data_IF_477133536578
#
_entry.id   IF_477133536578
#
_cell.length_a   1.000
_cell.length_b   1.000
_cell.length_c   1.000
_cell.angle_alpha   90.00
_cell.angle_beta   90.00
_cell.angle_gamma   90.00
#
_symmetry.space_group_name_H-M   'P 1'
#
loop_
_entity.id
_entity.type
_entity.pdbx_description
1 polymer ?
#
# COMPACT_ATOMS: atom_id res chain seq x y z
N UNK A 1 -11.25 -1.07 -54.71
CA UNK A 1 -11.54 -1.44 -53.57
C UNK A 1 -10.46 -1.31 -52.27
N UNK A 2 -11.69 -0.47 -51.44
CA UNK A 2 -10.97 -0.07 -50.56
C UNK A 2 -11.28 -1.48 -49.10
N UNK A 3 -9.65 -1.90 -48.74
CA UNK A 3 -10.23 -3.08 -47.94
C UNK A 3 -10.27 -2.34 -46.51
N UNK A 4 -11.77 -2.42 -45.78
CA UNK A 4 -11.91 -1.88 -44.57
C UNK A 4 -11.34 -2.61 -43.39
N UNK A 5 -10.13 -2.03 -42.89
CA UNK A 5 -9.76 -2.38 -41.47
C UNK A 5 -10.36 -3.02 -40.20
N UNK A 6 -10.54 -3.68 -40.28
CA UNK A 6 -11.44 -4.47 -39.17
C UNK A 6 -10.50 -4.74 -37.86
N UNK A 7 -10.62 -3.64 -37.01
CA UNK A 7 -10.13 -3.53 -35.59
C UNK A 7 -10.53 -4.57 -35.00
N UNK A 8 -9.71 -5.73 -34.73
CA UNK A 8 -9.84 -6.57 -33.56
C UNK A 8 -10.29 -6.40 -32.30
N UNK A 9 -11.74 -6.14 -31.58
CA UNK A 9 -11.50 -5.72 -30.18
C UNK A 9 -10.81 -6.25 -29.60
N UNK A 10 -10.36 -5.96 -28.00
CA UNK A 10 -9.84 -6.67 -27.32
C UNK A 10 -9.97 -8.46 -26.92
N UNK A 11 -9.33 -9.19 -27.56
CA UNK A 11 -9.30 -10.79 -27.17
C UNK A 11 -9.50 -10.38 -25.36
N UNK A 12 -10.89 -11.43 -25.28
CA UNK A 12 -11.08 -11.81 -23.54
C UNK A 12 -9.64 -12.94 -23.32
N UNK A 13 -8.61 -12.42 -22.64
CA UNK A 13 -8.09 -13.42 -22.31
C UNK A 13 -8.54 -14.14 -21.37
N UNK A 14 -8.96 -15.49 -21.61
CA UNK A 14 -9.20 -16.46 -20.85
C UNK A 14 -8.68 -16.45 -19.48
N UNK A 15 -9.43 -15.82 -18.30
CA UNK A 15 -8.59 -15.82 -17.04
C UNK A 15 -8.22 -17.43 -16.65
N UNK A 16 -7.84 -17.98 -16.05
CA UNK A 16 -7.38 -19.08 -15.97
C UNK A 16 -8.47 -19.57 -14.64
N UNK A 17 -8.89 -20.80 -14.05
CA UNK A 17 -10.10 -20.77 -13.29
C UNK A 17 -9.46 -20.85 -11.98
N UNK A 18 -9.88 -20.13 -10.64
CA UNK A 18 -9.30 -20.20 -9.51
C UNK A 18 -8.88 -21.19 -8.93
N UNK A 19 -7.75 -21.21 -8.16
CA UNK A 19 -7.52 -22.37 -7.44
C UNK A 19 -7.95 -23.02 -5.86
N UNK A 20 -8.53 -24.23 -5.57
CA UNK A 20 -8.94 -24.46 -4.48
C UNK A 20 -7.98 -24.65 -3.75
N UNK A 21 -7.79 -24.04 -2.25
CA UNK A 21 -6.51 -23.85 -1.20
C UNK A 21 -6.94 -23.85 -0.02
N UNK A 22 -6.46 -24.56 0.99
CA UNK A 22 -6.67 -24.94 2.66
C UNK A 22 -5.72 -24.47 3.06
N UNK A 23 -5.94 -24.18 4.30
CA UNK A 23 -5.15 -23.94 5.72
C UNK A 23 -5.63 -24.53 6.89
N UNK A 24 -4.55 -24.66 7.37
CA UNK A 24 -4.69 -25.12 8.80
C UNK A 24 -5.26 -24.23 9.77
N UNK A 25 -6.72 -24.01 10.26
CA UNK A 25 -7.07 -23.66 11.54
C UNK A 25 -6.07 -24.01 12.57
N UNK A 26 -5.71 -23.29 13.81
CA UNK A 26 -4.93 -23.56 15.13
C UNK A 26 -5.25 -22.85 15.67
N UNK A 27 -4.99 -22.83 17.29
CA UNK A 27 -5.11 -22.86 18.46
C UNK A 27 -4.08 -21.96 19.07
N UNK A 28 -4.52 -20.53 20.15
CA UNK A 28 -2.96 -20.28 20.37
C UNK A 28 -2.11 -20.83 21.01
N UNK A 29 -2.33 -21.97 21.24
CA UNK A 29 -0.76 -23.03 21.64
C UNK A 29 -0.32 -23.94 20.28
N UNK A 30 -1.01 -23.40 19.30
CA UNK A 30 -0.50 -24.03 18.18
C UNK A 30 -1.03 -25.17 17.50
N UNK A 31 -2.13 -25.99 18.31
CA UNK A 31 -2.80 -27.36 17.92
C UNK A 31 -3.65 -27.12 17.03
N UNK A 32 -3.85 -27.98 15.86
CA UNK A 32 -4.13 -28.33 14.57
C UNK A 32 -5.50 -28.41 15.09
N UNK A 33 -7.09 -27.58 14.88
CA UNK A 33 -8.16 -28.11 15.24
C UNK A 33 -9.37 -28.12 14.14
N UNK A 34 -8.61 -27.98 12.81
CA UNK A 34 -9.27 -28.35 11.56
C UNK A 34 -8.43 -27.34 10.47
N UNK A 35 -9.32 -28.24 9.20
CA UNK A 35 -8.64 -27.30 7.82
C UNK A 35 -9.95 -26.61 7.21
N UNK A 36 -9.45 -25.51 7.14
CA UNK A 36 -10.01 -24.55 6.32
C UNK A 36 -10.02 -24.27 4.94
N UNK A 37 -11.21 -24.23 3.94
CA UNK A 37 -11.17 -23.67 2.77
C UNK A 37 -11.09 -22.36 2.63
N UNK A 38 -10.28 -21.23 1.87
CA UNK A 38 -9.50 -20.34 1.19
C UNK A 38 -10.74 -20.33 -0.17
N UNK A 39 -11.25 -18.77 0.00
CA UNK A 39 -12.28 -18.82 -0.63
C UNK A 39 -11.44 -18.34 -2.03
N UNK A 40 -11.73 -19.40 -3.25
CA UNK A 40 -10.61 -19.20 -4.26
C UNK A 40 -10.60 -17.62 -5.28
N UNK A 41 -11.69 -17.11 -5.16
CA UNK A 41 -11.95 -15.92 -5.60
C UNK A 41 -10.77 -14.90 -5.05
N UNK A 42 -10.01 -14.88 -3.82
CA UNK A 42 -9.36 -14.04 -3.19
C UNK A 42 -8.13 -15.00 -3.03
N UNK A 43 -8.42 -16.04 -2.93
CA UNK A 43 -6.56 -16.64 -2.50
C UNK A 43 -6.27 -17.44 -3.87
N UNK A 44 -7.41 -17.56 -4.56
CA UNK A 44 -6.76 -18.78 -5.74
C UNK A 44 -6.47 -18.13 -7.57
N UNK A 45 -6.24 -16.77 -7.25
CA UNK A 45 -6.14 -16.07 -8.27
C UNK A 45 -4.52 -16.37 -8.93
N UNK A 46 -4.52 -16.23 -10.32
CA UNK A 46 -3.15 -16.46 -10.72
C UNK A 46 -2.61 -14.75 -10.55
N UNK A 47 -1.36 -14.38 -9.63
CA UNK A 47 -0.78 -12.99 -9.72
C UNK A 47 -0.46 -12.33 -10.67
N UNK A 48 -0.87 -10.87 -10.72
CA UNK A 48 -1.13 -10.15 -11.75
C UNK A 48 0.49 -9.24 -11.42
N UNK A 49 2.00 -9.23 -11.81
CA UNK A 49 2.61 -8.49 -11.24
C UNK A 49 2.44 -7.15 -11.78
N UNK A 50 2.10 -6.76 -12.97
CA UNK A 50 2.04 -5.21 -13.49
C UNK A 50 0.34 -4.49 -12.42
N UNK A 51 0.15 -5.43 -12.13
CA UNK A 51 -1.29 -4.56 -11.36
C UNK A 51 -0.47 -4.49 -9.97
N UNK A 52 -0.24 -5.49 -9.82
CA UNK A 52 0.55 -5.13 -8.28
C UNK A 52 1.55 -3.75 -8.06
N UNK A 53 2.31 -3.95 -9.14
CA UNK A 53 3.23 -3.06 -9.61
C UNK A 53 2.97 -1.87 -8.88
N UNK A 54 1.72 -1.37 -9.81
CA UNK A 54 1.22 -0.05 -10.26
C UNK A 54 0.33 0.42 -9.41
N UNK A 55 0.01 -0.65 -8.12
CA UNK A 55 -0.59 -0.07 -7.38
C UNK A 55 0.15 0.18 -5.54
N UNK A 56 0.80 -0.76 -5.58
CA UNK A 56 2.25 -0.39 -4.63
C UNK A 56 2.67 0.86 -4.86
N UNK A 57 3.08 1.16 -6.07
CA UNK A 57 3.73 2.10 -6.65
C UNK A 57 3.16 3.42 -6.10
N UNK A 58 1.55 3.47 -6.36
CA UNK A 58 0.26 4.62 -5.94
C UNK A 58 0.38 5.32 -4.65
N UNK A 59 0.34 3.76 -3.53
CA UNK A 59 0.47 3.46 -2.41
C UNK A 59 1.55 4.26 -1.44
N UNK A 60 2.77 3.91 -2.26
CA UNK A 60 4.26 4.86 -1.16
C UNK A 60 4.63 5.98 -1.82
N UNK A 61 3.81 6.25 -3.31
CA UNK A 61 3.37 7.75 -3.32
C UNK A 61 2.61 8.30 -2.63
N UNK A 62 1.46 7.92 -2.28
CA UNK A 62 0.86 8.57 -1.30
C UNK A 62 0.91 8.87 -0.05
N UNK A 63 2.31 8.16 0.22
CA UNK A 63 2.45 8.40 1.60
C UNK A 63 3.56 10.00 1.66
N UNK A 64 4.48 9.95 0.62
CA UNK A 64 5.06 11.21 0.60
C UNK A 64 4.30 12.42 1.22
N UNK A 65 4.75 13.42 2.04
CA UNK A 65 4.32 14.71 2.34
C UNK A 65 4.16 15.60 1.56
N UNK A 66 4.82 15.51 0.97
CA UNK A 66 5.51 17.06 -0.34
C UNK A 66 5.52 18.13 0.01
N UNK A 67 5.80 18.50 1.23
CA UNK A 67 6.49 19.78 1.96
C UNK A 67 7.04 20.36 1.52
N UNK A 68 8.13 20.24 0.50
CA UNK A 68 9.43 21.01 -0.22
C UNK A 68 8.47 22.30 -0.40
N UNK A 69 9.05 23.03 -0.10
CA UNK A 69 9.35 24.82 -0.77
C UNK A 69 10.41 25.60 -1.03
N UNK A 70 9.93 26.47 -1.92
CA UNK A 70 11.40 27.34 -2.46
C UNK A 70 10.18 28.76 -2.30
N UNK A 71 11.24 30.15 -2.50
CA UNK A 71 10.69 31.31 -2.84
C UNK A 71 11.07 31.40 -4.49
N UNK A 72 10.02 31.37 -4.91
CA UNK A 72 9.87 32.14 -6.24
C UNK A 72 10.21 33.46 -5.86
N UNK A 73 10.55 34.17 -7.57
CA UNK A 73 11.05 35.82 -7.35
C UNK A 73 9.74 36.69 -6.75
N UNK A 74 8.38 36.12 -7.07
CA UNK A 74 7.34 36.69 -6.61
C UNK A 74 7.33 36.64 -5.15
N UNK A 75 7.46 35.35 -4.53
CA UNK A 75 7.36 35.43 -2.87
C UNK A 75 8.94 36.18 -2.25
N UNK A 76 9.84 36.46 -2.92
CA UNK A 76 11.53 37.13 -2.68
C UNK A 76 10.65 38.84 -2.29
N UNK A 77 10.88 39.28 -1.05
CA UNK A 77 11.04 40.10 -0.74
C UNK A 77 11.91 41.36 -1.28
N UNK A 78 10.97 42.71 -1.80
CA UNK A 78 11.83 43.23 -2.17
C UNK A 78 11.58 43.63 -3.78
N UNK A 79 12.61 44.10 -4.37
CA UNK A 79 12.62 44.30 -5.84
C UNK A 79 11.36 44.87 -6.51
N UNK A 80 10.87 45.98 -6.13
CA UNK A 80 9.54 46.40 -6.73
C UNK A 80 9.49 47.02 -7.31
N UNK A 81 10.58 47.81 -7.49
CA UNK A 81 11.09 48.67 -8.97
C UNK A 81 12.40 48.19 -9.53
N UNK A 82 12.08 48.78 -11.24
CA UNK A 82 12.98 48.26 -11.75
C UNK A 82 14.28 48.95 -11.41
N UNK A 83 15.89 48.38 -11.17
CA UNK A 83 16.84 48.84 -11.48
C UNK A 83 17.20 49.99 -11.58
N UNK A 84 16.86 50.01 -12.76
CA UNK A 84 17.42 51.34 -13.66
C UNK A 84 16.45 51.53 -15.26
N UNK A 85 17.18 52.44 -15.92
CA UNK A 85 16.31 52.69 -16.91
C UNK A 85 16.43 51.38 -18.14
N UNK A 86 15.70 51.31 -19.02
CA UNK A 86 15.88 50.43 -20.00
C UNK A 86 16.82 50.33 -21.33
N UNK A 87 16.73 51.28 -21.17
CA UNK A 87 18.57 51.92 -22.17
C UNK A 87 19.30 52.80 -21.77
N UNK A 88 20.98 53.70 -22.38
CA UNK A 88 21.77 53.94 -22.40
C UNK A 88 22.11 54.56 -20.84
N UNK A 89 22.48 53.16 -19.97
CA UNK A 89 23.14 52.87 -18.79
C UNK A 89 24.23 51.88 -18.78
N UNK A 90 24.44 51.76 -20.38
CA UNK A 90 26.31 51.14 -20.43
C UNK A 90 25.92 49.63 -19.50
N UNK A 91 25.25 49.40 -18.65
CA UNK A 91 24.95 47.94 -18.03
C UNK A 91 23.82 46.90 -18.75
N UNK A 92 23.99 45.46 -18.59
CA UNK A 92 22.62 44.55 -19.10
C UNK A 92 21.44 44.95 -18.25
N UNK A 93 20.79 44.65 -19.31
CA UNK A 93 18.88 45.35 -18.82
C UNK A 93 18.42 44.21 -17.72
N UNK A 94 17.76 44.96 -16.91
CA UNK A 94 17.35 44.31 -16.17
C UNK A 94 15.88 44.44 -15.07
N UNK A 95 14.72 43.82 -14.95
CA UNK A 95 13.64 44.04 -14.74
C UNK A 95 13.65 44.29 -13.29
N UNK A 96 14.24 43.40 -12.40
CA UNK A 96 13.87 42.98 -10.76
C UNK A 96 15.08 42.78 -10.36
N UNK A 97 16.14 42.95 -9.28
CA UNK A 97 16.61 42.64 -8.74
C UNK A 97 16.49 41.36 -7.39
N UNK A 98 14.99 41.17 -8.21
CA UNK A 98 14.72 39.50 -7.42
C UNK A 98 14.79 38.39 -8.22
N UNK A 99 15.28 38.41 -9.54
CA UNK A 99 15.29 37.65 -10.88
C UNK A 99 16.86 36.32 -9.92
N UNK A 100 16.25 35.55 -10.73
CA UNK A 100 17.15 34.03 -9.74
C UNK A 100 18.72 34.15 -10.36
N UNK A 101 18.66 35.02 -11.12
CA UNK A 101 20.43 35.33 -11.67
C UNK A 101 21.32 36.56 -10.46
N UNK A 102 20.55 36.75 -9.32
CA UNK A 102 20.93 37.54 -8.67
C UNK A 102 21.31 36.91 -7.19
N UNK A 103 22.25 37.16 -6.10
CA UNK A 103 22.21 37.16 -4.81
C UNK A 103 21.05 37.14 -4.12
N UNK A 104 20.37 36.61 -3.70
CA UNK A 104 19.04 36.48 -2.68
C UNK A 104 17.69 36.64 -3.56
N UNK A 105 17.91 35.95 -4.86
CA UNK A 105 16.86 36.18 -5.84
C UNK A 105 16.27 35.02 -5.76
N UNK A 106 14.75 34.68 -6.24
CA UNK A 106 14.08 33.60 -6.28
C UNK A 106 14.90 32.38 -7.32
N UNK A 107 14.08 31.22 -7.14
CA UNK A 107 14.70 30.24 -7.62
C UNK A 107 13.49 29.82 -8.86
N UNK A 108 13.95 29.37 -9.68
CA UNK A 108 13.81 29.03 -11.09
C UNK A 108 12.95 27.98 -10.52
N UNK A 109 12.01 27.57 -11.69
CA UNK A 109 10.95 26.51 -11.17
C UNK A 109 10.87 25.44 -9.85
N UNK A 110 11.07 26.93 -9.18
CA UNK A 110 11.06 26.26 -7.07
C UNK A 110 10.04 25.35 -6.96
N UNK A 111 10.28 24.38 -6.41
CA UNK A 111 9.41 23.06 -6.15
C UNK A 111 8.40 23.86 -4.84
N UNK A 112 7.07 23.25 -5.22
CA UNK A 112 5.96 24.06 -4.57
C UNK A 112 5.75 22.98 -3.75
N UNK A 113 4.82 22.76 -2.57
CA UNK A 113 3.90 21.72 -2.18
C UNK A 113 3.14 21.04 -3.02
N UNK A 114 2.99 19.95 -2.83
CA UNK A 114 1.82 18.89 -4.06
C UNK A 114 1.40 18.19 -3.31
N UNK A 115 0.97 17.49 -3.42
CA UNK A 115 0.23 15.81 -3.08
C UNK A 115 0.95 14.96 -4.22
N UNK A 116 1.48 14.13 -4.18
CA UNK A 116 1.83 12.93 -4.74
C UNK A 116 0.65 11.46 -5.03
N UNK A 117 -0.33 11.86 -4.41
CA UNK A 117 -1.37 10.70 -4.58
C UNK A 117 -1.58 10.61 -5.74
N UNK A 118 -1.54 9.46 -6.29
CA UNK A 118 -1.78 8.67 -7.35
C UNK A 118 -3.62 8.31 -7.45
N UNK A 119 -4.75 8.30 -8.16
CA UNK A 119 -5.63 7.65 -8.45
C UNK A 119 -5.69 6.54 -9.39
N UNK A 120 -5.98 5.51 -8.21
CA UNK A 120 -6.38 3.78 -8.90
C UNK A 120 -7.87 3.61 -9.03
N UNK A 121 -7.91 2.64 -10.10
CA UNK A 121 -9.78 2.57 -10.07
C UNK A 121 -9.67 1.08 -9.02
N UNK A 122 -10.90 1.39 -7.98
CA UNK A 122 -11.08 0.62 -6.89
C UNK A 122 -10.90 -0.99 -7.51
N UNK A 123 -11.84 -1.76 -8.83
CA UNK A 123 -11.45 -2.32 -9.29
C UNK A 123 -9.75 -3.30 -9.46
N UNK A 124 -8.63 -2.39 -9.52
CA UNK A 124 -7.61 -2.52 -10.17
C UNK A 124 -6.88 -2.91 -8.16
N UNK A 125 -7.09 -2.00 -7.61
CA UNK A 125 -6.46 -2.16 -6.03
C UNK A 125 -7.23 -3.85 -5.75
N UNK A 126 -8.31 -3.63 -6.10
CA UNK A 126 -8.76 -5.55 -5.59
C UNK A 126 -8.26 -6.37 -5.85
N UNK A 127 -8.59 -6.16 -7.44
CA UNK A 127 -7.51 -7.22 -8.15
C UNK A 127 -5.98 -7.14 -7.30
N UNK A 128 -5.08 -6.25 -6.97
CA UNK A 128 -3.77 -6.16 -6.56
C UNK A 128 -3.84 -6.92 -5.13
N UNK A 129 -4.63 -6.91 -4.20
CA UNK A 129 -5.10 -7.05 -3.27
C UNK A 129 -5.05 -8.69 -2.93
N UNK A 130 -6.38 -9.40 -4.25
CA UNK A 130 -6.45 -10.86 -4.36
C UNK A 130 -5.15 -11.53 -4.68
N UNK A 131 -4.22 -10.80 -5.59
CA UNK A 131 -3.15 -11.39 -5.95
C UNK A 131 -2.01 -11.39 -5.05
N UNK A 132 -1.96 -10.37 -4.54
CA UNK A 132 -0.97 -10.93 -2.91
C UNK A 132 -1.13 -11.75 -1.99
N UNK A 133 -2.49 -11.60 -2.13
CA UNK A 133 -3.03 -12.60 -0.82
C UNK A 133 -2.59 -14.22 -1.81
N UNK A 134 -3.50 -14.35 -2.84
CA UNK A 134 -3.43 -15.82 -3.82
C UNK A 134 -1.35 -16.01 -3.66
N UNK A 135 -0.51 -15.15 -3.68
CA UNK A 135 0.64 -15.25 -3.69
C UNK A 135 1.14 -16.01 -2.54
N UNK A 136 0.86 -14.95 -1.09
CA UNK A 136 1.17 -16.04 0.11
C UNK A 136 0.55 -17.11 0.44
N UNK A 137 -0.54 -17.18 0.00
CA UNK A 137 -1.62 -18.76 -0.06
C UNK A 137 -0.83 -19.99 -0.53
N UNK A 138 -0.42 -19.44 -2.26
CA UNK A 138 0.55 -20.34 -2.95
C UNK A 138 1.73 -20.95 -2.27
N UNK A 139 2.24 -20.03 -1.50
CA UNK A 139 3.65 -20.58 -0.70
C UNK A 139 3.43 -20.74 0.56
N UNK A 140 2.00 -21.14 1.31
CA UNK A 140 1.55 -21.99 2.30
C UNK A 140 1.97 -20.50 3.68
N UNK A 141 2.13 -19.33 3.33
CA UNK A 141 2.46 -18.34 4.03
C UNK A 141 1.03 -17.36 4.79
N UNK A 142 0.14 -18.36 4.83
CA UNK A 142 -1.15 -17.61 5.45
C UNK A 142 -1.16 -18.70 6.21
N UNK A 143 -1.79 -18.14 7.77
CA UNK A 143 -2.22 -18.56 8.96
C UNK A 143 -3.38 -18.26 9.28
N UNK A 144 -4.44 -19.27 10.21
CA UNK A 144 -5.37 -19.08 10.50
C UNK A 144 -5.87 -19.10 12.27
N UNK A 145 -6.16 -18.30 12.90
CA UNK A 145 -6.04 -18.68 14.21
C UNK A 145 -7.75 -18.45 14.79
N UNK A 146 -8.02 -19.35 15.35
CA UNK A 146 -9.36 -19.43 16.03
C UNK A 146 -9.51 -17.90 16.51
N UNK A 147 -9.00 -17.70 17.43
CA UNK A 147 -9.57 -16.60 18.31
C UNK A 147 -8.52 -15.74 19.24
N UNK A 148 -8.21 -14.82 19.42
CA UNK A 148 -7.39 -13.78 20.65
C UNK A 148 -7.75 -14.05 21.80
N UNK A 149 -7.39 -15.23 23.05
CA UNK A 149 -8.35 -15.48 24.48
C UNK A 149 -7.27 -14.59 25.14
N UNK A 150 -6.49 -13.57 24.66
CA UNK A 150 -6.04 -12.45 25.91
C UNK A 150 -7.16 -11.64 26.61
N UNK A 151 -7.16 -11.33 28.14
CA UNK A 151 -7.78 -10.67 28.83
C UNK A 151 -7.07 -9.28 29.24
N UNK A 152 -5.51 -9.31 29.07
CA UNK A 152 -4.95 -8.41 29.42
C UNK A 152 -3.78 -7.94 28.57
N UNK A 153 -3.25 -6.90 27.51
CA UNK A 153 -2.22 -6.73 26.93
C UNK A 153 -0.53 -7.18 27.48
N UNK A 154 -0.44 -8.27 26.43
CA UNK A 154 1.08 -8.76 27.37
C UNK A 154 1.58 -9.41 26.06
N UNK A 155 3.08 -8.46 25.71
CA UNK A 155 4.10 -8.50 25.03
C UNK A 155 4.73 -10.06 24.53
N UNK A 156 4.91 -10.77 25.66
CA UNK A 156 5.26 -12.09 26.21
C UNK A 156 4.53 -13.08 25.79
N UNK A 157 3.10 -13.19 25.50
CA UNK A 157 2.22 -13.94 25.14
C UNK A 157 1.79 -14.13 23.61
N UNK A 158 2.15 -12.69 23.11
CA UNK A 158 2.67 -12.22 21.88
C UNK A 158 3.67 -12.79 20.81
N UNK A 159 4.29 -13.18 21.49
CA UNK A 159 5.74 -13.79 21.39
C UNK A 159 5.72 -15.78 21.32
N UNK A 160 5.11 -15.86 22.62
CA UNK A 160 5.06 -16.91 22.72
C UNK A 160 3.81 -17.66 21.69
N UNK A 161 2.67 -16.91 21.32
CA UNK A 161 1.79 -17.34 19.83
C UNK A 161 2.63 -17.85 18.91
N UNK A 162 3.60 -16.68 18.09
CA UNK A 162 4.15 -16.62 17.17
C UNK A 162 5.24 -17.89 16.84
N UNK A 163 5.42 -18.21 18.19
CA UNK A 163 6.60 -19.33 18.40
C UNK A 163 5.41 -20.54 18.01
N UNK A 164 4.56 -20.36 19.05
CA UNK A 164 4.09 -21.99 18.64
C UNK A 164 3.29 -21.90 17.32
N UNK A 165 3.29 -21.14 17.03
CA UNK A 165 2.29 -21.18 15.23
C UNK A 165 3.68 -21.59 14.09
N UNK A 166 4.97 -21.26 14.75
CA UNK A 166 6.17 -21.89 13.79
C UNK A 166 6.25 -20.39 13.23
N UNK A 167 5.74 -19.25 13.39
CA UNK A 167 6.00 -18.26 11.75
C UNK A 167 7.47 -17.47 11.58
N UNK A 168 8.03 -17.91 11.36
CA UNK A 168 9.81 -17.26 11.12
C UNK A 168 9.19 -16.27 10.31
N UNK A 169 10.19 -14.65 10.30
CA UNK A 169 10.33 -13.88 9.82
C UNK A 169 9.53 -12.67 10.21
N UNK A 170 8.81 -12.05 9.38
CA UNK A 170 7.27 -11.11 9.21
C UNK A 170 6.51 -11.23 8.82
N UNK A 171 5.87 -11.07 10.16
CA UNK A 171 4.28 -11.51 10.30
C UNK A 171 3.29 -10.37 10.42
N UNK A 172 2.34 -10.26 9.43
CA UNK A 172 1.11 -9.02 9.44
C UNK A 172 0.24 -10.19 10.25
N UNK A 173 0.02 -9.45 11.08
CA UNK A 173 -1.53 -9.52 12.32
C UNK A 173 -2.84 -9.05 11.72
N UNK A 174 -4.10 -9.78 11.02
CA UNK A 174 -4.90 -9.05 11.20
C UNK A 174 -6.13 -8.95 11.94
N UNK A 175 -6.56 -8.02 12.75
CA UNK A 175 -7.25 -7.50 13.42
C UNK A 175 -8.36 -7.53 13.52
N UNK A 176 -9.78 -7.87 14.30
CA UNK A 176 -11.07 -6.78 14.41
C UNK A 176 -10.73 -5.54 14.94
N UNK A 177 -11.60 -4.74 14.92
CA UNK A 177 -11.21 -3.58 15.08
C UNK A 177 -11.81 -3.56 17.44
N UNK A 178 -12.43 -4.79 17.19
CA UNK A 178 -13.10 -4.90 18.76
C UNK A 178 -11.79 -5.54 19.48
N UNK A 179 -10.24 -6.15 19.13
CA UNK A 179 -9.60 -6.45 19.73
C UNK A 179 -8.52 -5.94 20.00
N UNK A 180 -8.53 -4.72 21.01
CA UNK A 180 -7.60 -4.03 21.05
C UNK A 180 -6.56 -4.48 21.73
N UNK A 181 -6.89 -5.56 22.80
CA UNK A 181 -5.61 -6.32 23.62
C UNK A 181 -4.56 -6.74 22.90
N UNK A 182 -5.28 -7.50 21.86
CA UNK A 182 -4.14 -8.08 20.50
C UNK A 182 -3.48 -7.51 19.68
N UNK A 183 -3.83 -5.92 19.52
CA UNK A 183 -3.52 -5.18 18.58
C UNK A 183 -2.13 -4.52 19.86
N UNK A 184 -2.82 -4.15 20.52
CA UNK A 184 -1.79 -3.60 21.84
C UNK A 184 -0.60 -4.65 22.26
N UNK A 185 -0.96 -5.85 22.61
CA UNK A 185 0.37 -7.11 22.64
C UNK A 185 1.46 -7.08 21.66
N UNK A 186 0.92 -6.84 20.38
CA UNK A 186 1.62 -7.05 19.25
C UNK A 186 2.91 -5.79 18.84
N UNK A 187 2.17 -4.74 19.16
CA UNK A 187 2.48 -3.90 18.55
C UNK A 187 4.13 -3.40 18.54
N UNK A 188 4.39 -3.66 20.04
CA UNK A 188 5.93 -3.18 20.03
C UNK A 188 6.92 -4.43 19.80
N UNK A 189 6.51 -5.71 19.14
CA UNK A 189 7.20 -6.22 18.25
C UNK A 189 7.76 -6.24 17.18
N UNK A 190 9.28 -6.08 16.88
CA UNK A 190 9.51 -5.45 15.43
C UNK A 190 8.91 -6.85 14.14
N UNK A 191 9.11 -7.68 14.44
CA UNK A 191 8.54 -8.77 13.56
C UNK A 191 7.03 -8.76 13.33
N UNK A 192 6.23 -8.37 13.98
CA UNK A 192 4.93 -8.21 13.87
C UNK A 192 4.24 -6.66 13.76
N UNK A 193 3.33 -7.07 12.43
CA UNK A 193 2.70 -5.83 12.02
C UNK A 193 1.40 -6.05 12.29
N UNK A 194 1.07 -4.78 12.89
CA UNK A 194 -0.81 -4.62 13.22
C UNK A 194 -1.53 -4.24 12.30
N UNK A 195 -2.88 -4.61 11.17
CA UNK A 195 -3.26 -3.88 10.86
C UNK A 195 -5.12 -4.29 11.12
N UNK A 196 -6.35 -3.17 10.57
CA UNK A 196 -7.58 -3.76 10.79
C UNK A 196 -8.03 -4.51 9.42
N UNK A 197 -8.75 -4.95 9.85
CA UNK A 197 -9.57 -6.13 8.64
C UNK A 197 -9.76 -5.12 7.58
N UNK A 198 -10.50 -4.01 7.68
CA UNK A 198 -10.97 -3.25 6.23
C UNK A 198 -9.78 -1.95 6.20
N UNK A 199 -8.33 -2.25 6.63
CA UNK A 199 -7.46 -1.19 6.24
C UNK A 199 -6.76 -2.29 5.41
N UNK A 200 -6.59 -3.60 5.44
CA UNK A 200 -5.99 -4.87 4.50
C UNK A 200 -5.73 -4.07 3.25
N UNK A 201 -4.20 -4.19 3.12
CA UNK A 201 -4.08 -3.59 1.61
C UNK A 201 -2.31 -4.73 0.97
N UNK A 202 -2.15 -4.15 -0.20
CA UNK A 202 -1.25 -5.07 -0.99
C UNK A 202 0.11 -5.15 -0.32
N UNK A 203 0.25 -3.44 -0.35
CA UNK A 203 1.46 -3.33 0.07
C UNK A 203 2.11 -3.95 1.44
N UNK A 204 1.25 -3.63 2.64
CA UNK A 204 1.32 -4.37 3.90
C UNK A 204 1.44 -6.34 3.84
N UNK A 205 0.37 -6.63 3.14
CA UNK A 205 0.74 -8.10 2.19
C UNK A 205 1.86 -8.55 1.92
N UNK A 206 2.60 -7.72 1.06
CA UNK A 206 3.82 -8.21 0.26
C UNK A 206 4.87 -7.63 1.15
N UNK A 207 5.05 -6.50 2.52
CA UNK A 207 6.01 -6.24 2.79
C UNK A 207 6.12 -7.52 4.32
N UNK A 208 5.57 -8.12 4.50
CA UNK A 208 5.66 -9.30 5.14
C UNK A 208 5.40 -10.42 4.71
N UNK A 209 6.14 -11.51 5.75
CA UNK A 209 6.52 -12.93 4.87
C UNK A 209 5.15 -13.39 5.44
N UNK A 210 4.66 -13.71 6.47
CA UNK A 210 3.15 -14.64 6.76
C UNK A 210 2.13 -13.51 7.03
N UNK A 211 0.90 -13.85 6.94
CA UNK A 211 0.04 -13.07 7.35
C UNK A 211 -0.86 -14.23 8.32
N UNK A 212 -1.04 -13.57 9.57
CA UNK A 212 -2.03 -14.24 10.06
C UNK A 212 -3.85 -13.42 10.55
N UNK A 213 -4.61 -14.54 10.23
CA UNK A 213 -6.11 -14.15 9.86
C UNK A 213 -6.28 -14.62 11.29
N UNK A 214 -7.37 -14.19 11.73
CA UNK A 214 -8.58 -14.93 12.80
C UNK A 214 -9.43 -15.61 11.99
N UNK A 215 -10.27 -16.44 12.53
CA UNK A 215 -11.67 -16.68 11.68
C UNK A 215 -12.64 -15.49 11.56
N UNK A 216 -12.47 -14.41 12.15
CA UNK A 216 -13.70 -13.48 12.20
C UNK A 216 -13.08 -12.64 11.08
N UNK A 217 -11.39 -12.33 10.74
CA UNK A 217 -10.83 -11.49 10.37
C UNK A 217 -10.70 -12.11 8.55
N UNK A 218 -10.92 -13.27 8.38
CA UNK A 218 -10.62 -14.05 7.17
C UNK A 218 -11.32 -13.62 6.28
N UNK A 219 -10.65 -12.89 5.09
CA UNK A 219 -11.99 -12.50 3.44
C UNK A 219 -12.50 -13.00 3.10
N UNK A 220 -13.75 -13.26 3.07
CA UNK A 220 -14.86 -13.78 1.92
C UNK A 220 -15.57 -13.11 1.06
N UNK A 221 -15.69 -13.61 -0.07
CA UNK A 221 -16.38 -13.50 -1.31
C UNK A 221 -17.73 -12.40 -0.84
N UNK A 222 -17.56 -11.38 -1.51
CA UNK A 222 -19.62 -10.92 -1.44
C UNK A 222 -20.01 -11.29 -2.38
N UNK A 223 -21.49 -11.26 -1.79
CA UNK A 223 -22.61 -12.00 -2.30
C UNK A 223 -22.57 -11.30 -3.60
N UNK A 224 -22.41 -10.22 -4.17
CA UNK A 224 -22.63 -9.54 -5.27
C UNK A 224 -21.55 -9.65 -6.41
N UNK A 225 -20.27 -10.58 -6.15
CA UNK A 225 -19.46 -11.05 -6.91
C UNK A 225 -19.45 -12.58 -7.02
N UNK A 226 -20.38 -13.48 -6.89
CA UNK A 226 -20.87 -14.62 -7.22
C UNK A 226 -21.69 -14.70 -8.43
#
# INVERSE_FOLDING_TARGET
MSETMTLRGPVKKDRPEPEARSVERRDAAGTVLGTLALEPTIFGIEPNLAVLHQVVTAQLAAKRSGTQSTLTRAEVRGGGRKPFRQKGTGNARQGSTRAPHFVGGGVTHAPKPRSYAQRTPKKMVRLALCSALSDRASESRVAVLDTFTWETPRTKDAVALLDALGLEGTVLVVVSPSNAVATRSMRNLKRASTIVAGELNAYDVLANDWILFTDETLPTAREEDA
#
